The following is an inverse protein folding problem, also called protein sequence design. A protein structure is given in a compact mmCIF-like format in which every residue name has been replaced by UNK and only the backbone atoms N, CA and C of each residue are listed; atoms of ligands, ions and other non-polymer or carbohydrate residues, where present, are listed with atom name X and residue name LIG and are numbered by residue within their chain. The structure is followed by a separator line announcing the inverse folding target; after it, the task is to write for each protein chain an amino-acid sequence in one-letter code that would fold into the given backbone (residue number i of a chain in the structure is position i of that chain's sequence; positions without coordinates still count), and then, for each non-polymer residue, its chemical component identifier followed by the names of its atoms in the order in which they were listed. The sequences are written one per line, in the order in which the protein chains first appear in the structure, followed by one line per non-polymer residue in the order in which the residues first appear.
data_IF_010540517330
#
_entry.id   IF_010540517330
#
_cell.length_a   1.000
_cell.length_b   1.000
_cell.length_c   1.000
_cell.angle_alpha   90.00
_cell.angle_beta   90.00
_cell.angle_gamma   90.00
#
_symmetry.space_group_name_H-M   'P 1'
#
loop_
_entity.id
_entity.type
_entity.pdbx_description
1 polymer ?
#
# COMPACT_ATOMS: atom_id res chain seq x y z
N UNK A 1 -14.94 -12.75 4.38
CA UNK A 1 -13.20 -12.24 4.19
C UNK A 1 -12.43 -12.43 5.84
N UNK A 2 -11.93 -13.37 5.82
CA UNK A 2 -11.13 -13.27 7.26
C UNK A 2 -10.40 -12.03 7.10
N UNK A 3 -10.42 -11.96 8.35
CA UNK A 3 -9.87 -10.29 9.06
C UNK A 3 -8.07 -10.18 8.55
N UNK A 4 -7.79 -11.08 8.85
CA UNK A 4 -6.12 -11.00 8.52
C UNK A 4 -5.57 -11.02 7.08
N UNK A 5 -6.87 -11.71 6.40
CA UNK A 5 -6.58 -11.39 4.50
C UNK A 5 -7.30 -10.43 4.08
N UNK A 6 -8.23 -9.52 5.21
CA UNK A 6 -8.20 -8.21 4.18
C UNK A 6 -7.13 -7.64 5.03
N UNK A 7 -6.58 -7.46 6.17
CA UNK A 7 -5.22 -6.68 6.50
C UNK A 7 -4.36 -7.10 5.23
N UNK A 8 -3.80 -7.74 5.04
CA UNK A 8 -2.83 -8.17 3.79
C UNK A 8 -2.93 -7.41 2.71
N UNK A 9 -5.03 -7.82 2.24
CA UNK A 9 -4.91 -7.00 0.80
C UNK A 9 -4.90 -5.44 1.07
N UNK A 10 -5.09 -4.89 1.89
CA UNK A 10 -5.41 -3.68 2.66
C UNK A 10 -3.29 -3.02 2.23
N UNK A 11 -2.80 -3.46 2.87
CA UNK A 11 -1.44 -3.18 3.07
C UNK A 11 -0.44 -3.74 1.63
N UNK A 12 -1.14 -4.59 1.25
CA UNK A 12 -0.81 -4.82 -0.63
C UNK A 12 -1.09 -3.29 -1.50
N UNK A 13 -2.31 -3.01 -1.25
CA UNK A 13 -2.58 -2.23 -1.77
C UNK A 13 -2.28 -0.60 -1.54
N UNK A 14 -2.05 -0.39 -0.34
CA UNK A 14 -1.29 0.15 -0.21
C UNK A 14 0.53 0.94 -0.36
N UNK A 15 1.31 -0.61 -0.40
CA UNK A 15 2.54 -1.17 -0.63
C UNK A 15 2.59 -0.56 -2.71
N UNK A 16 1.56 -1.10 -2.90
CA UNK A 16 1.24 -0.58 -4.59
C UNK A 16 0.70 0.90 -4.91
N UNK A 17 -0.06 1.80 -4.04
CA UNK A 17 -0.17 2.98 -3.95
C UNK A 17 1.21 3.80 -3.56
N UNK A 18 1.89 3.54 -2.71
CA UNK A 18 3.27 4.13 -2.43
C UNK A 18 3.95 4.29 -3.74
N UNK A 19 4.21 3.01 -3.95
CA UNK A 19 5.07 2.10 -5.45
C UNK A 19 4.76 3.31 -6.28
N UNK A 20 3.43 3.06 -6.62
CA UNK A 20 2.73 4.32 -8.28
C UNK A 20 2.96 5.22 -7.78
N UNK A 21 3.00 6.22 -6.88
CA UNK A 21 3.19 7.57 -6.32
C UNK A 21 4.57 7.62 -6.81
N UNK A 22 5.55 7.11 -6.42
CA UNK A 22 6.86 7.32 -6.62
C UNK A 22 7.69 6.89 -7.85
N UNK A 23 6.68 6.32 -8.41
CA UNK A 23 7.09 5.98 -9.98
C UNK A 23 6.68 6.84 -10.76
N UNK A 24 5.23 7.65 -10.65
CA UNK A 24 4.82 8.50 -11.25
C UNK A 24 5.63 9.84 -11.07
N UNK A 25 5.66 10.19 -9.94
CA UNK A 25 6.49 11.69 -9.82
C UNK A 25 7.76 11.32 -9.72
N UNK A 26 8.19 10.16 -9.91
CA UNK A 26 9.80 10.22 -10.82
C UNK A 26 9.66 10.67 -12.26
N UNK A 27 8.72 10.03 -12.79
CA UNK A 27 8.64 10.41 -14.58
C UNK A 27 7.58 11.69 -14.94
N UNK A 28 7.15 11.78 -13.78
CA UNK A 28 6.16 13.19 -14.53
C UNK A 28 6.14 14.51 -13.54
N UNK A 29 6.66 14.01 -12.50
CA UNK A 29 6.23 14.30 -11.03
C UNK A 29 7.46 15.72 -10.61
N UNK A 30 7.51 16.51 -9.86
CA UNK A 30 8.76 17.43 -9.08
C UNK A 30 8.49 17.44 -7.90
N UNK A 31 8.56 16.22 -6.96
CA UNK A 31 8.81 15.73 -5.83
C UNK A 31 10.08 15.60 -5.81
N UNK A 32 10.97 15.80 -4.36
CA UNK A 32 11.90 15.61 -4.14
C UNK A 32 12.51 14.04 -4.46
N UNK A 33 14.03 13.70 -4.61
CA UNK A 33 14.45 12.33 -5.29
C UNK A 33 14.28 11.53 -4.20
N UNK A 34 14.97 12.41 -2.86
CA UNK A 34 14.46 12.00 -1.35
C UNK A 34 13.41 11.21 -0.88
N UNK A 35 12.42 11.87 -1.39
CA UNK A 35 11.11 11.61 -0.86
C UNK A 35 10.31 10.44 -1.54
N UNK A 36 10.69 10.28 -3.36
CA UNK A 36 10.41 9.52 -3.85
C UNK A 36 11.06 8.20 -3.85
N UNK A 37 12.51 8.07 -2.79
CA UNK A 37 13.10 6.93 -3.05
C UNK A 37 12.49 6.19 -1.61
N UNK A 38 11.97 7.39 -0.72
CA UNK A 38 11.80 6.45 0.66
C UNK A 38 10.07 6.37 0.22
N UNK A 39 9.49 6.78 -0.75
CA UNK A 39 7.60 6.04 -0.95
C UNK A 39 8.40 5.20 -1.93
N UNK A 40 9.44 4.82 -2.40
CA UNK A 40 9.29 3.46 -2.92
C UNK A 40 10.02 2.25 -1.85
N UNK A 41 11.26 2.62 -1.40
CA UNK A 41 11.21 1.73 0.08
C UNK A 41 9.85 1.14 0.75
N UNK A 42 9.45 2.29 1.09
CA UNK A 42 8.01 2.03 2.51
C UNK A 42 7.26 0.84 1.20
N UNK A 43 6.88 1.72 0.06
CA UNK A 43 5.83 0.75 -0.59
C UNK A 43 6.49 -0.52 -1.28
N UNK A 44 7.51 -0.89 -1.22
CA UNK A 44 7.97 -2.36 -1.37
C UNK A 44 8.08 -2.90 -0.02
N UNK A 45 8.45 -2.59 0.87
CA UNK A 45 8.51 -3.29 2.15
C UNK A 45 7.07 -3.62 3.07
N UNK A 46 5.82 -2.71 2.46
CA UNK A 46 4.51 -2.99 2.67
C UNK A 46 4.14 -4.16 1.43
N UNK A 47 4.29 -4.11 -0.02
CA UNK A 47 4.34 -5.23 -0.94
C UNK A 47 4.98 -6.20 -0.03
N UNK A 48 6.07 -6.48 0.66
CA UNK A 48 6.47 -7.71 0.43
C UNK A 48 5.99 -8.37 1.83
N UNK A 49 5.56 -7.23 2.52
CA UNK A 49 4.72 -7.81 4.27
C UNK A 49 3.21 -8.14 3.62
N UNK A 50 2.54 -7.29 3.18
CA UNK A 50 0.98 -7.60 2.75
C UNK A 50 0.89 -8.84 1.98
N UNK A 51 1.97 -8.81 0.92
CA UNK A 51 2.03 -10.16 -0.03
C UNK A 51 2.09 -11.42 1.18
N UNK A 52 3.27 -11.29 2.17
CA UNK A 52 3.33 -12.46 2.87
C UNK A 52 2.54 -12.88 3.60
N UNK A 53 1.02 -12.18 3.94
CA UNK A 53 0.09 -12.40 5.12
C UNK A 53 -0.97 -12.75 4.15
N UNK A 54 -1.08 -12.29 2.85
CA UNK A 54 -1.68 -12.67 1.82
C UNK A 54 -1.58 -14.26 1.28
N UNK A 55 -0.58 -14.42 1.48
CA UNK A 55 0.08 -16.15 1.09
C UNK A 55 -0.37 -17.06 2.40
N UNK A 56 0.19 -16.32 3.24
CA UNK A 56 0.12 -17.21 4.65
C UNK A 56 -0.52 -16.22 5.61
N UNK A 57 -1.98 -16.23 5.84
CA UNK A 57 -2.49 -14.95 6.70
C UNK A 57 -2.34 -15.88 8.19
N UNK A 58 -1.92 -17.13 8.53
CA UNK A 58 -2.42 -17.71 10.13
C UNK A 58 -0.99 -17.09 10.20
N UNK A 59 0.58 -16.29 9.84
CA UNK A 59 1.26 -15.80 10.34
C UNK A 59 0.75 -14.61 11.01
N UNK A 60 0.01 -13.80 11.70
CA UNK A 60 -0.26 -13.08 12.01
C UNK A 60 -1.07 -13.61 13.30
N UNK A 61 -0.72 -13.79 14.54
CA UNK A 61 -1.18 -14.10 15.94
C UNK A 61 -2.52 -13.58 16.11
N UNK A 62 -3.32 -13.80 16.11
CA UNK A 62 -4.50 -13.45 16.78
C UNK A 62 -4.71 -12.79 18.24
N UNK A 63 -3.75 -13.46 19.05
CA UNK A 63 -3.77 -13.17 20.31
C UNK A 63 -2.44 -11.57 20.60
N UNK A 64 -1.92 -11.43 19.71
CA UNK A 64 -1.20 -10.57 19.44
C UNK A 64 -1.49 -9.04 19.09
N UNK A 65 -2.43 -9.27 17.82
CA UNK A 65 -3.49 -8.31 17.46
C UNK A 65 -4.79 -8.09 17.42
N UNK A 66 -4.83 -7.77 18.25
CA UNK A 66 -6.94 -7.64 18.14
C UNK A 66 -7.66 -7.57 16.31
N UNK A 67 -8.63 -8.61 16.32
CA UNK A 67 -9.35 -8.56 14.44
C UNK A 67 -9.92 -7.71 14.37
N UNK A 68 -10.75 -6.28 15.21
CA UNK A 68 -10.57 -5.17 14.71
C UNK A 68 -9.74 -4.45 13.88
N UNK A 69 -8.25 -4.22 14.73
CA UNK A 69 -7.42 -3.18 13.81
C UNK A 69 -7.30 -3.88 13.10
N UNK A 70 -7.30 -5.31 13.13
CA UNK A 70 -6.77 -5.71 11.44
C UNK A 70 -7.50 -5.16 10.39
N UNK A 71 -9.22 -5.33 10.75
CA UNK A 71 -9.71 -5.15 9.99
C UNK A 71 -9.84 -3.43 9.80
N UNK A 72 -9.97 -2.13 10.44
CA UNK A 72 -9.45 -0.95 10.39
C UNK A 72 -8.29 -0.91 9.59
N UNK A 73 -7.15 -1.53 9.83
CA UNK A 73 -5.97 -1.43 9.01
C UNK A 73 -5.92 -2.03 7.90
N UNK A 74 -6.62 -3.00 7.53
CA UNK A 74 -7.31 -3.40 6.17
C UNK A 74 -8.19 -2.36 5.34
N UNK A 75 -9.01 -2.00 5.88
CA UNK A 75 -9.97 -0.76 5.35
C UNK A 75 -8.76 0.20 4.69
N UNK A 76 -8.14 0.87 6.32
CA UNK A 76 -7.57 2.17 5.35
C UNK A 76 -6.34 1.90 4.06
N UNK A 77 -6.10 0.72 4.52
CA UNK A 77 -5.02 0.61 3.44
C UNK A 77 -5.33 -0.14 1.72
N UNK A 78 -6.52 -0.49 1.74
CA UNK A 78 -7.18 -0.51 0.71
C UNK A 78 -7.73 1.24 0.20
N UNK A 79 -8.66 2.00 1.29
CA UNK A 79 -9.15 3.35 0.86
C UNK A 79 -7.58 4.10 0.61
N UNK A 80 -6.57 3.86 1.45
CA UNK A 80 -5.53 5.02 1.08
C UNK A 80 -4.86 4.34 -0.31
N UNK A 81 -4.24 3.32 -0.41
CA UNK A 81 -3.82 2.32 -1.63
C UNK A 81 -4.61 3.06 -2.73
N UNK A 82 -5.85 2.76 -2.70
CA UNK A 82 -6.80 3.02 -3.82
C UNK A 82 -6.57 4.61 -4.15
N UNK A 83 -6.92 5.54 -3.42
CA UNK A 83 -6.67 7.00 -3.52
C UNK A 83 -5.25 7.56 -4.18
N UNK A 84 -4.34 6.76 -3.62
CA UNK A 84 -3.22 7.05 -4.07
C UNK A 84 -2.90 6.23 -6.18
N UNK A 85 -3.33 5.38 -5.63
CA UNK A 85 -2.91 4.62 -7.61
C UNK A 85 -4.10 5.44 -8.49
N UNK A 86 -5.24 5.95 -7.91
CA UNK A 86 -6.16 7.16 -8.99
C UNK A 86 -5.58 8.58 -9.16
N UNK A 87 -4.70 8.95 -7.63
CA UNK A 87 -3.92 10.02 -8.13
C UNK A 87 -2.21 9.92 -8.84
N UNK A 88 -1.90 8.92 -8.88
CA UNK A 88 -0.54 8.22 -9.91
C UNK A 88 -1.18 8.50 -11.56
N UNK A 89 -2.57 7.66 -11.36
CA UNK A 89 -3.29 7.79 -12.38
C UNK A 89 -3.31 9.49 -13.00
N UNK A 90 -3.79 10.32 -12.35
CA UNK A 90 -4.16 11.69 -12.80
C UNK A 90 -3.00 12.08 -13.07
N UNK A 91 -1.86 12.14 -12.13
CA UNK A 91 -0.49 12.75 -13.02
C UNK A 91 -0.14 12.44 -14.33
N UNK A 92 -0.23 11.62 -15.00
CA UNK A 92 0.28 10.57 -15.64
C UNK A 92 -0.37 11.74 -16.90
N UNK A 93 -2.36 11.51 -16.46
CA UNK A 93 -3.05 11.79 -17.41
C UNK A 93 -2.93 13.44 -17.73
N UNK A 94 -2.42 14.30 -16.85
CA UNK A 94 -2.22 15.37 -17.06
C UNK A 94 -0.68 16.05 -17.13
N UNK A 95 0.50 14.39 -17.51
CA UNK A 95 1.42 15.00 -18.06
C UNK A 95 1.46 14.60 -19.73
N UNK A 96 0.00 14.34 -20.69
CA UNK A 96 -0.23 13.46 -21.76
C UNK A 96 -0.63 15.17 -22.23
#
# INVERSE_FOLDING_TARGET
METRLRYGYGVVLLGLGNVAVGATQLAFGGQSTIVIAMEAIVGILLLGFGYGVVTDPERIDPEQISPRVLGVVGYVGIIMGGAMLAWSALVVVNAL
#
